data_IF_620435246087
#
_entry.id   IF_620435246087
#
_cell.length_a   1.000
_cell.length_b   1.000
_cell.length_c   1.000
_cell.angle_alpha   90.00
_cell.angle_beta   90.00
_cell.angle_gamma   90.00
#
_symmetry.space_group_name_H-M   'P 1'
#
loop_
_entity.id
_entity.type
_entity.pdbx_description
1 polymer ?
#
# COMPACT_ATOMS: atom_id res chain seq x y z
N UNK A 1 -10.09 -4.18 -8.45
CA UNK A 1 -9.40 -3.47 -9.77
C UNK A 1 -9.34 -2.03 -9.39
N UNK A 2 -8.07 -1.80 -9.80
CA UNK A 2 -7.68 0.13 -10.23
C UNK A 2 -7.14 0.10 -11.49
N UNK A 3 -7.19 1.84 -11.88
CA UNK A 3 -6.15 2.17 -13.03
C UNK A 3 -4.93 2.76 -12.42
N UNK A 4 -4.08 2.84 -12.88
CA UNK A 4 -2.82 3.14 -12.60
C UNK A 4 -1.93 3.26 -13.58
N UNK A 5 -1.76 4.76 -14.18
CA UNK A 5 -0.89 4.90 -15.18
C UNK A 5 -1.48 4.74 -16.43
N UNK A 6 -2.89 4.36 -16.65
CA UNK A 6 -3.93 3.85 -18.25
C UNK A 6 -3.47 2.42 -18.27
N UNK A 7 -3.09 1.70 -17.12
CA UNK A 7 -2.80 0.23 -17.06
C UNK A 7 -3.78 -0.36 -15.75
N UNK A 8 -4.87 -0.91 -16.37
CA UNK A 8 -5.63 -1.71 -15.40
C UNK A 8 -4.93 -3.32 -14.52
N UNK A 9 -5.71 -2.82 -13.45
CA UNK A 9 -4.95 -4.18 -12.41
C UNK A 9 -5.86 -4.92 -11.45
N UNK A 10 -5.70 -5.94 -11.33
CA UNK A 10 -6.75 -6.63 -10.33
C UNK A 10 -7.74 -6.76 -10.98
N UNK A 11 -7.84 -7.73 -12.68
CA UNK A 11 -8.14 -8.78 -13.12
C UNK A 11 -7.56 -9.92 -13.33
N UNK A 12 -8.07 -10.97 -12.43
CA UNK A 12 -7.97 -12.06 -12.13
C UNK A 12 -8.25 -13.21 -13.72
N UNK A 13 -7.68 -13.65 -14.36
CA UNK A 13 -8.37 -14.75 -15.23
C UNK A 13 -9.10 -16.05 -14.51
N UNK A 14 -8.62 -16.01 -13.06
CA UNK A 14 -9.19 -17.49 -12.82
C UNK A 14 -10.52 -17.31 -12.07
N UNK A 15 -11.36 -15.90 -12.31
CA UNK A 15 -12.64 -16.06 -11.12
C UNK A 15 -12.53 -15.64 -9.69
N UNK A 16 -11.16 -15.44 -9.54
CA UNK A 16 -10.98 -15.08 -7.96
C UNK A 16 -11.28 -13.51 -7.60
N UNK A 17 -11.98 -13.28 -6.36
CA UNK A 17 -12.26 -11.95 -6.22
C UNK A 17 -11.17 -10.85 -5.88
N UNK A 18 -10.28 -11.69 -5.47
CA UNK A 18 -8.97 -10.93 -4.54
C UNK A 18 -8.24 -10.14 -5.47
N UNK A 19 -7.46 -8.86 -5.39
CA UNK A 19 -6.68 -8.01 -6.19
C UNK A 19 -5.54 -9.09 -5.93
N UNK A 20 -5.07 -9.44 -7.41
CA UNK A 20 -4.21 -9.39 -7.98
C UNK A 20 -2.76 -8.21 -7.22
N UNK A 21 -2.24 -8.00 -6.23
CA UNK A 21 -1.20 -6.81 -6.46
C UNK A 21 -0.26 -7.58 -7.23
N UNK A 22 -0.05 -8.76 -7.68
CA UNK A 22 1.24 -9.06 -8.20
C UNK A 22 1.41 -8.66 -9.46
N UNK A 23 0.79 -8.02 -10.17
CA UNK A 23 1.13 -7.27 -11.97
C UNK A 23 1.38 -5.52 -11.33
N UNK A 24 0.75 -5.51 -10.40
CA UNK A 24 1.25 -3.99 -9.69
C UNK A 24 2.92 -4.25 -9.38
N UNK A 25 3.10 -5.15 -8.51
CA UNK A 25 4.35 -5.07 -7.74
C UNK A 25 5.56 -5.48 -8.91
N UNK A 26 5.38 -6.20 -10.01
CA UNK A 26 6.09 -7.35 -11.39
C UNK A 26 6.40 -5.87 -11.77
N UNK A 27 5.43 -4.99 -12.05
CA UNK A 27 5.82 -3.76 -12.97
C UNK A 27 6.69 -2.80 -12.00
N UNK A 28 6.29 -2.51 -11.24
CA UNK A 28 6.81 -1.66 -10.29
C UNK A 28 8.41 -2.15 -10.19
N UNK A 29 8.99 -3.18 -9.89
CA UNK A 29 10.40 -3.82 -9.65
C UNK A 29 10.99 -3.95 -10.86
N UNK A 30 10.29 -4.74 -12.07
CA UNK A 30 11.47 -4.35 -13.36
C UNK A 30 11.27 -2.83 -13.89
N UNK A 31 11.03 -2.28 -13.09
CA UNK A 31 11.33 -0.93 -13.83
C UNK A 31 10.65 -0.64 -15.35
N UNK A 32 9.50 -1.06 -14.95
CA UNK A 32 8.18 -0.71 -16.08
C UNK A 32 8.11 0.87 -16.35
N UNK A 33 7.54 1.90 -17.44
CA UNK A 33 7.44 3.13 -18.08
C UNK A 33 6.57 3.59 -16.86
N UNK A 34 5.70 3.10 -16.24
CA UNK A 34 4.61 3.34 -15.33
C UNK A 34 5.34 3.10 -13.41
N UNK A 35 6.56 2.56 -13.56
CA UNK A 35 6.91 2.11 -12.26
C UNK A 35 7.16 3.48 -11.28
N UNK A 36 7.70 4.67 -11.66
CA UNK A 36 7.01 6.12 -11.03
C UNK A 36 5.61 6.03 -10.59
N UNK A 37 4.76 6.16 -11.33
CA UNK A 37 3.48 6.74 -11.44
C UNK A 37 2.88 5.71 -10.16
N UNK A 38 3.54 4.50 -10.23
CA UNK A 38 2.66 3.31 -9.61
C UNK A 38 3.11 3.49 -8.18
N UNK A 39 4.66 3.62 -8.04
CA UNK A 39 5.48 4.10 -6.58
C UNK A 39 4.48 5.27 -5.84
N UNK A 40 4.52 6.45 -6.60
CA UNK A 40 3.21 7.45 -6.24
C UNK A 40 2.09 7.25 -5.75
N UNK A 41 1.67 6.32 -6.60
CA UNK A 41 0.27 6.00 -5.81
C UNK A 41 0.08 5.29 -5.24
N UNK A 42 0.96 3.96 -4.77
CA UNK A 42 0.67 2.86 -3.45
C UNK A 42 1.25 4.18 -2.59
N UNK A 43 2.37 5.29 -2.67
CA UNK A 43 2.70 5.99 -1.39
C UNK A 43 1.32 6.76 -1.11
N UNK A 44 0.22 7.05 -1.78
CA UNK A 44 -0.66 7.92 -1.83
C UNK A 44 -1.66 7.05 -0.57
N UNK A 45 -1.93 5.69 -1.44
CA UNK A 45 -2.81 4.94 -0.55
C UNK A 45 -2.24 4.88 1.08
N UNK A 46 -0.85 4.04 1.38
CA UNK A 46 -0.46 4.42 2.22
C UNK A 46 -0.45 5.76 3.60
N UNK A 47 -1.06 6.88 3.12
CA UNK A 47 -0.38 7.94 3.58
C UNK A 47 -2.09 8.91 3.58
N UNK A 48 -2.99 8.45 2.69
CA UNK A 48 -4.40 9.74 2.22
C UNK A 48 -5.40 8.89 2.93
N UNK A 49 -5.46 8.71 4.20
CA UNK A 49 -6.31 7.85 5.55
C UNK A 49 -5.71 8.93 6.77
N UNK A 50 -6.90 8.69 7.67
CA UNK A 50 -6.59 8.49 9.37
C UNK A 50 -6.00 7.81 9.99
N UNK A 51 -6.29 6.82 9.23
CA UNK A 51 -5.77 5.54 10.15
C UNK A 51 -4.13 5.86 10.75
N UNK A 52 -4.36 5.06 12.54
CA UNK A 52 -3.14 5.30 13.15
C UNK A 52 -2.24 3.91 13.10
N UNK A 53 -1.50 3.57 13.02
CA UNK A 53 -0.69 2.22 13.28
C UNK A 53 0.07 2.23 14.98
N UNK A 54 -0.15 1.03 14.82
CA UNK A 54 0.59 0.44 16.45
C UNK A 54 1.40 -0.49 16.25
N UNK A 55 2.50 -0.36 16.74
CA UNK A 55 3.31 -1.62 16.66
C UNK A 55 3.53 -2.53 17.79
N UNK A 56 3.18 -3.27 18.08
CA UNK A 56 3.86 -4.44 18.81
C UNK A 56 5.21 -4.47 18.57
N UNK A 57 5.80 -3.77 20.21
CA UNK A 57 7.12 -3.91 20.01
C UNK A 57 7.95 -5.70 20.52
N UNK A 58 6.77 -5.80 20.78
CA UNK A 58 7.01 -7.48 21.03
C UNK A 58 7.59 -8.27 19.85
N UNK A 59 6.15 -8.58 19.14
CA UNK A 59 6.03 -9.47 18.34
C UNK A 59 6.64 -8.65 16.34
N UNK A 60 6.58 -7.32 16.72
CA UNK A 60 7.11 -6.17 15.66
C UNK A 60 6.08 -6.57 14.68
N UNK A 61 4.49 -6.56 14.85
CA UNK A 61 3.79 -6.78 14.03
C UNK A 61 2.83 -4.91 14.47
N UNK A 62 2.59 -4.58 12.93
CA UNK A 62 1.70 -3.24 13.27
C UNK A 62 0.54 -3.68 13.00
N UNK A 63 -0.39 -3.30 13.77
CA UNK A 63 -2.15 -3.09 14.31
C UNK A 63 -2.53 -1.74 13.14
N UNK A 64 -3.58 -1.86 12.55
CA UNK A 64 -4.04 -0.34 11.81
C UNK A 64 -4.99 -0.23 12.23
N UNK A 65 -5.63 1.05 13.34
CA UNK A 65 -6.68 1.53 13.39
C UNK A 65 -7.12 2.22 13.11
N UNK A 66 -9.02 1.83 12.31
CA UNK A 66 -8.96 2.60 11.36
C UNK A 66 -10.54 2.99 11.60
N UNK A 67 -11.18 4.23 11.22
CA UNK A 67 -12.63 4.73 11.97
C UNK A 67 -13.34 3.92 10.32
N UNK A 68 -13.18 3.27 9.29
CA UNK A 68 -13.97 2.46 8.44
C UNK A 68 -13.26 1.61 7.96
N UNK A 69 -13.91 0.23 7.33
CA UNK A 69 -13.43 -0.63 6.98
C UNK A 69 -12.66 -0.33 5.50
N UNK A 70 -12.96 0.77 4.41
CA UNK A 70 -12.38 0.92 3.59
C UNK A 70 -10.84 1.53 3.80
N UNK A 71 -11.07 2.29 4.32
CA UNK A 71 -9.36 3.01 5.13
C UNK A 71 -8.64 1.64 5.17
N UNK A 72 -8.77 0.71 6.76
CA UNK A 72 -8.67 -0.58 6.34
C UNK A 72 -8.13 -1.10 5.62
N UNK A 73 -8.85 -1.39 4.38
CA UNK A 73 -8.28 -2.35 2.65
C UNK A 73 -7.35 -1.19 2.50
N UNK A 74 -7.58 0.04 2.64
CA UNK A 74 -6.31 0.98 1.58
C UNK A 74 -5.13 1.02 2.19
N UNK A 75 -4.68 1.07 3.36
CA UNK A 75 -3.77 0.63 4.14
C UNK A 75 -2.79 -0.85 4.37
N UNK A 76 -3.65 -1.42 4.31
CA UNK A 76 -3.73 -2.96 4.04
C UNK A 76 -3.45 -3.26 2.72
N UNK A 77 -3.62 -2.97 1.73
CA UNK A 77 -3.02 -3.18 0.59
C UNK A 77 -2.07 -2.36 0.42
N UNK A 78 -1.61 -1.40 0.80
CA UNK A 78 -0.02 -0.50 0.64
C UNK A 78 0.86 -1.13 1.31
N UNK A 79 0.09 -1.99 2.10
CA UNK A 79 1.49 -3.04 3.04
C UNK A 79 1.76 -4.06 2.30
N UNK A 80 0.85 -4.81 1.48
CA UNK A 80 1.14 -5.93 0.80
C UNK A 80 1.70 -5.59 -0.52
N UNK A 81 1.63 -4.49 -1.03
CA UNK A 81 2.57 -3.99 -1.93
C UNK A 81 4.16 -3.23 -1.63
N UNK A 82 4.38 -3.71 -0.30
CA UNK A 82 5.23 -3.11 0.29
C UNK A 82 5.78 -1.98 0.49
N UNK A 83 4.80 -0.97 0.42
CA UNK A 83 4.53 0.55 1.31
C UNK A 83 3.46 0.10 2.79
N UNK A 84 4.83 0.09 3.36
CA UNK A 84 4.43 -0.07 5.04
C UNK A 84 4.27 1.28 5.78
N UNK A 85 3.33 1.68 6.13
CA UNK A 85 2.79 2.75 7.17
C UNK A 85 2.84 2.55 8.37
N UNK A 86 3.99 3.24 8.89
CA UNK A 86 4.57 3.46 10.44
C UNK A 86 4.62 3.91 11.70
N UNK A 87 4.29 5.24 10.99
CA UNK A 87 4.19 6.69 12.25
C UNK A 87 3.40 7.37 11.82
N UNK A 88 2.39 7.39 12.64
CA UNK A 88 1.58 9.23 12.20
C UNK A 88 1.86 9.60 13.62
N UNK A 89 1.97 11.50 13.22
CA UNK A 89 2.84 12.33 14.09
C UNK A 89 1.62 13.68 13.69
N UNK A 90 1.09 14.34 14.50
CA UNK A 90 0.47 15.77 14.38
C UNK A 90 1.03 16.24 12.93
N UNK A 91 2.79 16.45 12.72
CA UNK A 91 3.68 17.43 11.96
C UNK A 91 4.04 16.10 10.92
N UNK A 92 4.15 15.12 11.03
CA UNK A 92 4.75 14.30 9.34
C UNK A 92 3.81 12.79 9.86
N UNK A 93 4.17 11.80 8.58
CA UNK A 93 3.82 10.55 8.88
C UNK A 93 5.11 10.37 8.38
N UNK A 94 5.29 8.59 8.34
CA UNK A 94 6.64 8.26 8.34
C UNK A 94 6.19 6.79 7.27
N UNK A 95 6.55 6.27 6.42
CA UNK A 95 6.37 4.98 5.39
C UNK A 95 7.88 4.22 5.37
N UNK A 96 7.71 2.73 4.85
CA UNK A 96 9.08 2.41 4.51
C UNK A 96 8.15 1.83 3.05
N UNK A 97 9.49 1.99 2.17
CA UNK A 97 8.78 1.69 1.23
C UNK A 97 10.26 0.80 0.60
N UNK A 98 10.08 -0.47 0.44
CA UNK A 98 10.54 -1.70 0.08
C UNK A 98 11.81 -1.67 0.89
N UNK A 99 11.70 -1.38 2.31
CA UNK A 99 12.82 -1.57 3.60
C UNK A 99 13.52 -0.12 3.65
N UNK A 100 13.06 0.91 2.71
CA UNK A 100 13.64 2.11 3.02
C UNK A 100 12.30 3.15 3.51
N UNK A 101 12.86 4.08 4.93
CA UNK A 101 11.80 4.36 5.39
C UNK A 101 12.01 6.43 4.72
N UNK A 102 10.78 6.75 3.98
CA UNK A 102 10.42 7.79 3.53
C UNK A 102 9.49 8.53 4.83
#
# INVERSE_FOLDING_TARGET
RCSIGGIIYGENDMGDESFSHVKVMKNLKTGHPTAPIISEFITLMAVCHTVVPQVNHTTQEIQYLASSPDEAALVKAAKQMEHVFTTRTPDYVVIDVMGQPK
#
